data_IF_503783802261
#
_entry.id   IF_503783802261
#
_cell.length_a   1.000
_cell.length_b   1.000
_cell.length_c   1.000
_cell.angle_alpha   90.00
_cell.angle_beta   90.00
_cell.angle_gamma   90.00
#
_symmetry.space_group_name_H-M   'P 1'
#
loop_
_entity.id
_entity.type
_entity.pdbx_description
1 polymer ?
#
# COMPACT_ATOMS: atom_id res chain seq x y z
N UNK A 1 -55.06 -27.70 14.96
CA UNK A 1 -54.26 -26.85 15.68
C UNK A 1 -53.78 -25.85 15.23
N UNK A 2 -54.17 -24.85 15.74
CA UNK A 2 -54.22 -24.01 15.16
C UNK A 2 -52.57 -23.23 16.05
N UNK A 3 -51.39 -22.89 15.01
CA UNK A 3 -50.39 -22.23 15.57
C UNK A 3 -50.61 -20.98 16.01
N UNK A 4 -50.44 -20.48 17.26
CA UNK A 4 -50.50 -19.04 18.11
C UNK A 4 -49.30 -18.46 16.93
N UNK A 5 -48.98 -17.47 16.50
CA UNK A 5 -48.08 -16.61 16.29
C UNK A 5 -48.28 -15.51 16.89
N UNK A 6 -47.10 -15.76 17.94
CA UNK A 6 -46.52 -15.43 19.24
C UNK A 6 -45.63 -13.44 18.44
N UNK A 7 -46.35 -12.90 18.12
CA UNK A 7 -45.72 -11.70 17.76
C UNK A 7 -44.99 -10.80 18.58
N UNK A 8 -43.62 -10.55 18.50
CA UNK A 8 -43.04 -9.26 19.63
C UNK A 8 -43.85 -8.29 19.78
N UNK A 9 -43.89 -7.91 21.32
CA UNK A 9 -44.60 -6.17 21.84
C UNK A 9 -43.72 -5.26 21.05
N UNK A 10 -44.05 -3.95 20.92
CA UNK A 10 -43.58 -2.80 20.55
C UNK A 10 -42.70 -2.23 21.28
N UNK A 11 -42.84 -2.43 22.62
CA UNK A 11 -41.69 -2.74 23.73
C UNK A 11 -40.70 -3.51 23.98
N UNK A 12 -40.63 -4.90 23.40
CA UNK A 12 -39.70 -5.58 23.53
C UNK A 12 -38.70 -5.06 22.26
N UNK A 13 -39.23 -5.11 20.51
CA UNK A 13 -38.95 -4.12 19.61
C UNK A 13 -37.86 -3.39 20.22
N UNK A 14 -37.82 -2.08 20.60
CA UNK A 14 -37.47 -0.97 20.78
C UNK A 14 -36.48 -1.31 22.16
N UNK A 15 -36.69 -2.07 23.10
CA UNK A 15 -35.56 -2.72 24.05
C UNK A 15 -34.33 -3.20 23.15
N UNK A 16 -34.68 -4.27 22.36
CA UNK A 16 -33.61 -4.91 20.89
C UNK A 16 -33.00 -4.08 20.25
N UNK A 17 -33.49 -2.97 20.06
CA UNK A 17 -32.91 -2.22 18.85
C UNK A 17 -32.31 -0.88 20.02
N UNK A 18 -32.60 -0.83 21.17
CA UNK A 18 -31.78 -0.44 22.07
C UNK A 18 -30.16 -1.02 22.45
N UNK A 19 -30.70 -1.83 22.46
CA UNK A 19 -28.99 -3.11 23.22
C UNK A 19 -28.31 -3.17 21.19
N UNK A 20 -29.31 -3.08 20.41
CA UNK A 20 -28.28 -3.33 19.16
C UNK A 20 -27.19 -1.68 18.85
N UNK A 21 -27.72 -0.59 19.58
CA UNK A 21 -27.33 0.41 19.07
C UNK A 21 -26.31 0.45 19.74
N UNK A 22 -26.36 -0.12 21.18
CA UNK A 22 -24.91 0.58 22.31
C UNK A 22 -24.22 -0.68 21.75
N UNK A 23 -24.50 -1.98 21.17
CA UNK A 23 -23.24 -3.09 21.04
C UNK A 23 -22.39 -2.23 19.50
N UNK A 24 -23.77 -1.82 18.47
CA UNK A 24 -22.86 -0.96 17.20
C UNK A 24 -21.94 -0.01 17.53
N UNK A 25 -22.24 1.10 18.88
CA UNK A 25 -21.65 2.61 19.55
C UNK A 25 -19.74 1.50 19.67
N UNK A 26 -20.08 0.52 20.29
CA UNK A 26 -18.72 -0.19 20.93
C UNK A 26 -18.21 -0.56 19.98
N UNK A 27 -18.41 -1.21 18.93
CA UNK A 27 -17.98 -2.17 17.64
C UNK A 27 -17.19 -1.07 16.52
N UNK A 28 -18.09 0.04 16.20
CA UNK A 28 -17.54 0.71 15.40
C UNK A 28 -15.84 1.16 15.80
N UNK A 29 -15.27 1.96 16.86
CA UNK A 29 -14.33 2.31 17.15
C UNK A 29 -13.05 1.03 16.92
N UNK A 30 -13.52 -0.56 16.83
CA UNK A 30 -12.82 -1.43 16.93
C UNK A 30 -12.68 -1.59 15.30
N UNK A 31 -13.54 -1.80 14.94
CA UNK A 31 -13.97 -1.62 13.09
C UNK A 31 -12.90 -0.51 12.33
N UNK A 32 -12.88 0.32 13.01
CA UNK A 32 -12.50 1.71 12.31
C UNK A 32 -10.59 1.29 12.27
N UNK A 33 -10.53 0.87 13.61
CA UNK A 33 -9.09 0.62 13.93
C UNK A 33 -8.69 -1.37 13.08
N UNK A 34 -9.44 -2.10 12.71
CA UNK A 34 -8.85 -2.67 12.09
C UNK A 34 -9.07 -2.76 11.17
N UNK A 35 -9.63 -1.72 9.92
CA UNK A 35 -10.06 -1.42 8.66
C UNK A 35 -8.19 -0.64 8.40
N UNK A 36 -7.86 0.48 9.20
CA UNK A 36 -6.42 1.12 9.22
C UNK A 36 -5.80 0.09 9.27
N UNK A 37 -5.48 -0.86 10.17
CA UNK A 37 -4.47 -1.87 10.32
C UNK A 37 -4.52 -2.38 9.11
N UNK A 38 -5.47 -2.93 8.43
CA UNK A 38 -5.67 -3.73 7.10
C UNK A 38 -5.23 -3.07 5.96
N UNK A 39 -5.55 -1.36 5.59
CA UNK A 39 -5.13 -0.71 5.09
C UNK A 39 -3.34 -0.80 4.74
N UNK A 40 -2.87 -0.37 6.13
CA UNK A 40 -1.46 -0.45 6.38
C UNK A 40 -1.11 -1.74 5.90
N UNK A 41 -1.58 -3.03 6.34
CA UNK A 41 -0.70 -4.18 6.04
C UNK A 41 -0.92 -4.99 4.16
N UNK A 42 -2.28 -3.98 3.71
CA UNK A 42 -2.27 -4.07 2.33
C UNK A 42 -1.00 -3.35 1.35
N UNK A 43 -0.63 -1.94 1.67
CA UNK A 43 -0.18 -0.95 1.24
C UNK A 43 1.64 -1.68 1.31
N UNK A 44 2.06 -2.49 2.81
CA UNK A 44 3.13 -3.29 2.83
C UNK A 44 3.10 -3.90 1.72
N UNK A 45 2.35 -4.76 1.56
CA UNK A 45 2.01 -6.14 0.40
C UNK A 45 2.37 -5.55 -0.56
N UNK A 46 1.99 -4.34 -1.12
CA UNK A 46 1.92 -3.82 -2.34
C UNK A 46 3.02 -3.45 -2.92
N UNK A 47 3.77 -2.86 -2.22
CA UNK A 47 4.73 -2.09 -2.00
C UNK A 47 5.87 -3.39 -2.47
N UNK A 48 5.47 -4.39 -1.28
CA UNK A 48 6.68 -5.69 -1.79
C UNK A 48 6.73 -6.25 -3.02
N UNK A 49 5.49 -6.41 -3.63
CA UNK A 49 4.80 -6.68 -4.75
C UNK A 49 5.78 -6.33 -5.90
N UNK A 50 5.33 -4.79 -5.95
CA UNK A 50 6.10 -3.99 -6.75
C UNK A 50 7.23 -3.81 -7.16
N UNK A 51 8.10 -4.16 -6.05
CA UNK A 51 9.72 -4.10 -5.95
C UNK A 51 10.65 -5.37 -6.74
N UNK A 52 9.49 -6.92 -6.30
CA UNK A 52 10.02 -7.97 -6.26
C UNK A 52 9.94 -8.19 -7.79
N UNK A 53 8.37 -7.78 -8.27
CA UNK A 53 7.98 -7.58 -9.52
C UNK A 53 8.93 -6.86 -10.68
N UNK A 54 9.55 -5.64 -10.43
CA UNK A 54 9.80 -4.85 -10.96
C UNK A 54 11.47 -5.68 -11.11
N UNK A 55 12.28 -5.88 -10.19
CA UNK A 55 12.90 -6.76 -9.99
C UNK A 55 13.19 -7.82 -10.76
N UNK A 56 12.34 -8.76 -11.10
CA UNK A 56 12.15 -9.99 -11.67
C UNK A 56 11.65 -9.63 -13.08
N UNK A 57 11.46 -8.56 -13.55
CA UNK A 57 11.28 -7.71 -14.85
C UNK A 57 12.06 -7.46 -15.55
N UNK A 58 13.52 -6.61 -14.54
CA UNK A 58 14.42 -6.38 -15.46
C UNK A 58 15.43 -7.37 -15.62
N UNK A 59 15.51 -8.17 -14.72
CA UNK A 59 16.43 -9.33 -14.82
C UNK A 59 15.86 -10.21 -15.85
N UNK A 60 14.24 -10.37 -16.28
CA UNK A 60 13.80 -11.63 -17.26
C UNK A 60 13.94 -10.85 -18.80
N UNK A 61 13.68 -8.96 -18.94
CA UNK A 61 14.34 -8.67 -20.04
C UNK A 61 15.25 -8.10 -20.37
N UNK A 62 16.77 -8.38 -19.23
CA UNK A 62 17.94 -7.65 -19.48
C UNK A 62 18.24 -6.78 -19.72
N UNK A 63 16.88 -5.73 -18.73
CA UNK A 63 16.45 -4.48 -19.32
C UNK A 63 16.82 -3.68 -18.03
N UNK A 64 17.48 -2.13 -17.92
CA UNK A 64 16.83 -1.65 -16.59
C UNK A 64 15.81 -1.06 -16.23
N UNK A 65 14.90 -0.62 -15.31
CA UNK A 65 13.99 -0.57 -14.86
C UNK A 65 13.79 0.63 -14.05
N UNK A 66 12.90 1.71 -14.48
CA UNK A 66 12.83 2.69 -12.77
C UNK A 66 11.52 2.71 -12.01
N UNK A 67 10.92 2.11 -11.20
CA UNK A 67 10.21 2.33 -10.67
C UNK A 67 10.08 4.18 -9.63
N UNK A 68 9.09 4.93 -10.11
CA UNK A 68 8.73 6.00 -9.43
C UNK A 68 7.14 6.27 -8.93
N UNK A 69 6.89 6.86 -8.07
CA UNK A 69 6.02 7.93 -7.83
C UNK A 69 4.97 8.53 -8.34
N UNK A 70 3.51 8.12 -8.76
CA UNK A 70 2.33 8.81 -9.86
C UNK A 70 2.77 10.16 -9.75
N UNK A 71 2.93 10.97 -10.67
CA UNK A 71 3.02 12.57 -10.22
C UNK A 71 4.11 12.68 -9.40
N UNK A 72 5.44 12.03 -9.40
CA UNK A 72 6.76 11.87 -8.13
C UNK A 72 5.89 12.32 -6.74
N UNK A 73 4.26 11.61 -6.56
CA UNK A 73 3.63 11.17 -5.19
C UNK A 73 3.70 10.11 -4.81
N UNK A 74 4.78 8.96 -3.84
CA UNK A 74 4.19 7.76 -3.84
C UNK A 74 3.13 7.53 -3.16
N UNK A 75 1.76 8.24 -2.73
CA UNK A 75 1.11 8.14 -1.66
C UNK A 75 -0.37 7.75 -3.00
N UNK A 76 -0.07 8.18 -4.42
CA UNK A 76 -1.10 7.88 -5.40
C UNK A 76 -0.74 6.63 -6.05
N UNK A 77 0.37 5.91 -5.81
CA UNK A 77 1.12 4.89 -6.37
C UNK A 77 2.10 4.98 -7.20
N UNK A 78 2.45 3.65 -8.05
CA UNK A 78 4.22 3.55 -8.49
C UNK A 78 3.70 3.19 -10.35
N UNK A 79 4.39 3.60 -10.85
CA UNK A 79 4.65 3.64 -11.89
C UNK A 79 6.03 2.72 -12.75
N UNK A 80 5.95 1.91 -13.08
CA UNK A 80 7.54 0.90 -13.53
C UNK A 80 7.88 1.16 -15.12
N UNK A 81 8.92 1.81 -15.47
CA UNK A 81 8.55 2.12 -17.51
C UNK A 81 10.38 1.56 -17.16
N UNK A 82 11.04 1.07 -18.59
CA UNK A 82 12.62 1.34 -18.62
C UNK A 82 13.30 2.20 -18.56
N UNK A 83 14.37 2.34 -18.15
CA UNK A 83 15.53 3.34 -17.88
C UNK A 83 15.36 4.47 -18.89
N UNK A 84 15.27 5.72 -18.91
CA UNK A 84 15.28 6.76 -19.59
C UNK A 84 16.77 7.52 -19.18
N UNK A 85 17.47 8.20 -20.61
CA UNK A 85 19.18 9.08 -19.70
C UNK A 85 18.33 10.12 -18.60
N UNK A 86 17.05 10.43 -18.12
CA UNK A 86 17.00 11.63 -17.19
C UNK A 86 15.94 10.97 -16.42
N UNK A 87 15.93 9.16 -16.25
CA UNK A 87 15.34 8.95 -15.05
C UNK A 87 13.95 9.02 -15.11
N UNK A 88 13.36 9.64 -15.98
CA UNK A 88 12.01 10.25 -16.13
C UNK A 88 10.92 9.88 -17.03
N UNK A 89 9.90 9.98 -16.67
CA UNK A 89 8.46 9.15 -17.28
C UNK A 89 8.66 10.60 -18.61
N UNK A 90 8.59 10.19 -19.58
CA UNK A 90 7.74 11.25 -20.43
C UNK A 90 6.38 10.87 -21.23
N UNK A 91 5.38 11.91 -21.68
CA UNK A 91 4.59 11.42 -22.25
C UNK A 91 4.82 10.35 -23.59
N UNK A 92 4.26 9.14 -23.39
CA UNK A 92 4.49 8.10 -24.68
C UNK A 92 5.70 7.24 -24.15
N UNK A 93 6.16 7.06 -23.04
CA UNK A 93 7.25 6.37 -22.61
C UNK A 93 6.26 4.80 -22.05
N UNK A 94 6.75 3.46 -23.20
CA UNK A 94 5.88 2.23 -22.58
C UNK A 94 5.79 1.87 -21.08
N UNK A 95 4.60 2.58 -20.41
CA UNK A 95 4.66 1.70 -19.04
C UNK A 95 4.49 0.44 -19.45
N UNK A 96 5.55 -0.52 -18.30
CA UNK A 96 5.11 -2.13 -18.05
C UNK A 96 4.29 -2.33 -17.01
N UNK A 97 4.53 -1.43 -16.05
CA UNK A 97 3.27 -1.60 -14.64
C UNK A 97 2.81 -0.54 -14.01
N UNK A 98 1.38 -0.44 -13.08
CA UNK A 98 1.18 0.73 -12.52
C UNK A 98 0.61 0.55 -11.25
N UNK A 99 0.80 0.72 -10.36
CA UNK A 99 0.27 0.21 -8.83
C UNK A 99 -0.33 1.91 -8.87
N UNK A 100 -1.81 1.66 -8.67
CA UNK A 100 -2.46 2.53 -8.01
C UNK A 100 -2.98 2.28 -6.96
N UNK A 101 -3.16 3.08 -5.65
CA UNK A 101 -3.94 3.02 -4.60
C UNK A 101 -4.11 4.38 -4.12
N UNK A 102 -5.56 4.49 -3.31
CA UNK A 102 -5.88 5.30 -2.71
C UNK A 102 -6.35 5.42 -1.62
N UNK A 103 -5.28 5.84 -0.74
CA UNK A 103 -5.42 5.85 1.28
C UNK A 103 -5.69 7.50 1.34
N UNK A 104 -6.51 7.83 2.10
CA UNK A 104 -7.09 9.15 2.41
C UNK A 104 -5.93 9.41 3.79
N UNK A 105 -5.46 10.29 3.85
CA UNK A 105 -5.03 10.58 4.83
C UNK A 105 -3.59 9.70 5.27
N UNK A 106 -3.01 8.81 4.10
CA UNK A 106 -2.09 7.98 4.06
C UNK A 106 -0.59 8.95 3.20
N UNK A 107 0.40 9.02 4.01
CA UNK A 107 1.20 9.81 3.33
C UNK A 107 2.43 8.24 3.19
N UNK A 108 2.95 7.80 1.98
CA UNK A 108 4.13 7.51 1.82
C UNK A 108 5.27 8.59 0.90
N UNK A 109 6.39 8.14 1.55
CA UNK A 109 7.54 8.46 0.61
C UNK A 109 9.04 7.38 0.91
N UNK A 110 9.34 7.92 -0.25
CA UNK A 110 11.15 7.14 -0.60
C UNK A 110 12.21 7.82 -0.52
N UNK A 111 12.88 7.38 0.40
CA UNK A 111 14.68 7.32 0.64
C UNK A 111 15.93 6.65 0.34
N UNK A 112 15.57 6.95 -1.17
CA UNK A 112 16.87 5.67 -1.79
C UNK A 112 18.31 6.31 -1.76
N UNK A 113 19.06 5.34 -1.66
CA UNK A 113 20.74 5.80 -1.59
C UNK A 113 20.92 6.12 -3.05
N UNK A 114 20.07 5.91 -4.33
CA UNK A 114 20.89 6.68 -5.29
C UNK A 114 19.90 8.16 -5.47
N UNK A 115 18.48 7.60 -4.99
CA UNK A 115 17.43 8.99 -5.67
C UNK A 115 16.66 9.02 -4.65
N UNK A 116 15.43 9.73 -3.96
CA UNK A 116 14.70 10.32 -2.94
C UNK A 116 13.31 10.14 -4.39
N UNK A 117 13.68 10.08 -5.69
CA UNK A 117 12.62 10.18 -6.35
C UNK A 117 11.53 9.26 -7.28
N UNK A 118 13.00 8.44 -7.24
CA UNK A 118 12.88 6.69 -8.07
C UNK A 118 13.92 5.46 -7.56
N UNK A 119 13.55 4.24 -8.09
CA UNK A 119 13.99 3.18 -7.48
C UNK A 119 14.70 2.83 -8.80
N UNK A 120 16.15 2.64 -8.64
CA UNK A 120 16.56 1.96 -10.48
C UNK A 120 16.68 0.18 -10.42
N UNK A 121 16.21 -0.30 -10.79
CA UNK A 121 16.87 -2.13 -11.32
C UNK A 121 17.33 -2.36 -12.60
N UNK A 122 18.32 -2.88 -11.96
CA UNK A 122 19.78 -3.09 -13.61
C UNK A 122 19.58 -4.58 -13.26
N UNK A 123 19.47 -4.99 -14.72
CA UNK A 123 19.40 -6.60 -15.00
C UNK A 123 20.83 -7.43 -14.57
N UNK A 124 21.78 -7.03 -13.53
CA UNK A 124 23.32 -7.37 -13.22
C UNK A 124 23.05 -7.33 -11.89
N UNK A 125 22.91 -8.13 -10.76
CA UNK A 125 22.77 -8.52 -9.50
C UNK A 125 24.06 -8.09 -8.69
N UNK A 126 25.43 -7.46 -9.82
CA UNK A 126 26.14 -7.24 -8.98
C UNK A 126 26.46 -5.51 -9.18
N UNK A 127 25.93 -4.84 -9.96
CA UNK A 127 25.75 -3.72 -9.79
C UNK A 127 24.38 -3.24 -8.93
N UNK A 128 23.60 -3.96 -8.86
CA UNK A 128 22.32 -3.53 -8.03
C UNK A 128 22.22 -2.53 -6.99
N UNK A 129 21.45 -1.81 -6.53
CA UNK A 129 21.87 -0.61 -5.80
C UNK A 129 20.87 -0.07 -5.54
N UNK A 130 19.48 -0.51 -5.27
CA UNK A 130 18.39 -0.33 -4.81
C UNK A 130 17.75 -0.09 -3.54
N UNK A 131 18.61 0.05 -2.47
CA UNK A 131 18.95 0.34 -1.32
C UNK A 131 18.40 1.34 -0.93
N UNK A 132 17.42 1.53 0.04
CA UNK A 132 16.86 2.68 0.64
C UNK A 132 15.67 2.32 1.69
N UNK A 133 14.90 3.00 1.96
CA UNK A 133 13.65 2.56 2.71
C UNK A 133 12.15 3.71 2.49
N UNK A 134 11.13 3.07 2.34
CA UNK A 134 9.81 3.69 2.55
C UNK A 134 9.46 4.09 3.73
N UNK A 135 9.20 5.20 4.07
CA UNK A 135 8.38 5.89 5.21
C UNK A 135 6.82 5.79 4.65
N UNK A 136 6.00 5.33 5.71
CA UNK A 136 4.65 5.62 5.35
C UNK A 136 4.34 6.17 6.86
N UNK A 137 3.63 7.32 6.49
CA UNK A 137 2.78 8.11 8.16
C UNK A 137 1.32 7.77 7.64
N UNK A 138 0.67 7.50 8.50
CA UNK A 138 -0.70 7.06 8.87
C UNK A 138 -1.34 8.57 9.58
N UNK A 139 -2.93 8.07 9.31
CA UNK A 139 -3.04 9.61 10.08
C UNK A 139 -2.98 9.99 11.15
N UNK A 140 -3.17 8.34 11.88
CA UNK A 140 -2.64 8.74 13.54
C UNK A 140 -1.45 8.69 14.18
N UNK A 141 -1.03 9.27 13.21
CA UNK A 141 0.59 9.83 13.53
C UNK A 141 1.64 8.32 13.72
N UNK A 142 1.25 7.38 13.45
CA UNK A 142 1.93 6.24 13.18
C UNK A 142 3.34 5.96 12.11
N UNK A 143 4.32 6.29 12.33
CA UNK A 143 5.63 5.97 11.30
C UNK A 143 5.99 4.48 11.62
N UNK A 144 5.49 3.65 9.77
CA UNK A 144 6.31 2.99 9.85
C UNK A 144 7.51 2.93 8.63
N UNK A 145 8.71 2.00 8.55
CA UNK A 145 9.85 2.17 8.04
C UNK A 145 9.88 0.86 7.36
N UNK A 146 9.92 0.71 6.08
CA UNK A 146 10.13 -0.78 5.14
C UNK A 146 11.10 -0.30 4.50
N UNK A 147 12.12 -0.69 5.07
CA UNK A 147 13.69 -1.02 4.27
C UNK A 147 13.62 -1.77 3.40
N UNK A 148 14.01 -1.32 2.33
CA UNK A 148 14.55 -2.13 0.91
C UNK A 148 16.35 -2.62 1.11
N UNK A 149 16.78 -3.05 0.84
CA UNK A 149 18.25 -3.86 0.59
C UNK A 149 19.00 -3.58 -0.84
N UNK A 150 20.02 -3.78 -1.02
CA UNK A 150 20.47 -3.68 -2.14
C UNK A 150 20.06 -4.18 -3.61
N UNK A 151 19.26 -5.38 -2.97
CA UNK A 151 18.82 -6.64 -3.70
C UNK A 151 17.68 -6.69 -4.02
N UNK A 152 16.38 -5.45 -3.37
CA UNK A 152 15.02 -5.57 -4.10
C UNK A 152 14.83 -6.18 -2.58
N UNK A 153 15.13 -6.80 -1.03
CA UNK A 153 14.19 -7.36 -0.62
C UNK A 153 13.90 -6.55 0.47
N UNK A 154 12.71 -6.61 1.00
CA UNK A 154 11.52 -5.56 1.71
C UNK A 154 11.46 -6.12 2.67
N UNK A 155 11.89 -5.27 4.06
CA UNK A 155 11.90 -5.57 5.61
C UNK A 155 10.95 -4.41 6.17
N UNK A 156 10.15 -5.03 6.93
CA UNK A 156 9.27 -3.85 8.25
C UNK A 156 10.66 -3.52 9.21
N UNK A 157 10.82 -2.47 9.37
CA UNK A 157 11.65 -2.18 10.94
C UNK A 157 10.32 -0.89 11.29
N UNK A 158 9.82 -1.83 12.82
CA UNK A 158 8.81 -1.11 13.80
C UNK A 158 9.72 -0.36 14.40
#
# INVERSE_FOLDING_TARGET
MLRKSTGFSLIELVFVMLLMSLFCFMAFPVWHSLFKKNQLEAIEHEITLAIEHAKRLALLHDQHLILRGIADDWSQGMILFPDTKDHKYHQGSKILHKWQWHYPGMQISWKGFQSNSYLLFVNDLKKATTSGHFKLLTPQSTSIKLVVNRFGRVRRVV
#
